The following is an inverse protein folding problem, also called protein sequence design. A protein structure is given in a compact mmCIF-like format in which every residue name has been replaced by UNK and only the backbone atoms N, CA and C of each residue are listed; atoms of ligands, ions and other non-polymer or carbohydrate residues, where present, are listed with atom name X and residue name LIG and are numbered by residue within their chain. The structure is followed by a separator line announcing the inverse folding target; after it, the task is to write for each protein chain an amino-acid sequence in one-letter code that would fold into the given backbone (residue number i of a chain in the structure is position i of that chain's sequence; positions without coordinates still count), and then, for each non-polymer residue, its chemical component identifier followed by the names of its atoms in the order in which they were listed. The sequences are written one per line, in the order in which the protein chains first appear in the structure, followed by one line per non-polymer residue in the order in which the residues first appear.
data_IF_732744993029
#
_entry.id   IF_732744993029
#
_cell.length_a   1.000
_cell.length_b   1.000
_cell.length_c   1.000
_cell.angle_alpha   90.00
_cell.angle_beta   90.00
_cell.angle_gamma   90.00
#
_symmetry.space_group_name_H-M   'P 1'
#
loop_
_entity.id
_entity.type
_entity.pdbx_description
1 polymer ?
#
# COMPACT_ATOMS: atom_id res chain seq x y z
N UNK A 1 -22.73 8.30 43.40
CA UNK A 1 -21.63 7.39 44.11
C UNK A 1 -20.40 8.77 44.72
N UNK A 2 -20.22 8.79 45.90
CA UNK A 2 -19.53 10.05 46.09
C UNK A 2 -17.96 9.64 45.73
N UNK A 3 -17.45 10.76 44.82
CA UNK A 3 -16.55 10.44 43.90
C UNK A 3 -15.07 10.48 45.36
N UNK A 4 -14.19 9.74 44.93
CA UNK A 4 -13.34 8.75 45.73
C UNK A 4 -12.25 9.94 45.61
N UNK A 5 -12.03 10.48 46.90
CA UNK A 5 -10.91 11.82 46.79
C UNK A 5 -9.38 11.06 46.63
N UNK A 6 -9.43 9.94 46.93
CA UNK A 6 -7.84 9.42 47.28
C UNK A 6 -8.00 8.18 46.67
N UNK A 7 -6.43 7.67 46.18
CA UNK A 7 -6.15 6.29 46.24
C UNK A 7 -6.03 5.66 47.40
N UNK A 8 -6.59 4.54 47.74
CA UNK A 8 -5.85 4.35 48.93
C UNK A 8 -5.31 3.12 48.89
N UNK A 9 -4.10 2.74 49.51
CA UNK A 9 -3.44 1.59 49.74
C UNK A 9 -3.26 1.25 51.08
N UNK A 10 -3.64 0.17 51.62
CA UNK A 10 -3.40 -0.20 52.70
C UNK A 10 -2.94 -1.97 53.03
N UNK A 11 -1.84 -1.54 54.10
CA UNK A 11 -0.95 -2.91 54.23
C UNK A 11 -0.08 -3.20 52.86
N UNK A 12 0.52 -2.45 52.34
CA UNK A 12 1.53 -2.90 51.31
C UNK A 12 2.65 -3.19 51.76
N UNK A 13 3.07 -4.62 51.16
CA UNK A 13 4.29 -5.49 51.52
C UNK A 13 4.94 -5.63 50.29
N UNK A 14 5.08 -5.70 49.38
CA UNK A 14 5.40 -5.79 47.95
C UNK A 14 7.20 -5.71 48.28
N UNK A 15 7.79 -5.97 48.25
CA UNK A 15 9.42 -6.50 48.38
C UNK A 15 10.01 -6.04 49.64
N UNK A 16 10.42 -4.95 50.17
CA UNK A 16 11.03 -4.20 51.05
C UNK A 16 10.09 -2.92 51.76
N UNK A 17 8.88 -3.08 50.90
CA UNK A 17 7.67 -2.23 52.05
C UNK A 17 6.94 -2.63 53.25
N UNK A 18 6.71 -1.68 54.60
CA UNK A 18 6.95 -2.26 55.83
C UNK A 18 5.86 -2.44 55.97
N UNK A 19 4.23 -3.05 55.64
CA UNK A 19 3.18 -2.73 55.98
C UNK A 19 2.43 -1.87 55.99
N UNK A 20 2.96 -0.71 54.83
CA UNK A 20 2.49 0.58 54.62
C UNK A 20 0.82 0.71 53.85
N UNK A 21 0.79 2.32 55.04
CA UNK A 21 -0.95 2.66 54.37
C UNK A 21 -0.45 4.10 53.96
N UNK A 22 -1.06 4.50 52.65
CA UNK A 22 -0.60 5.73 52.18
C UNK A 22 -2.00 6.19 51.37
N UNK A 23 -2.41 7.28 51.61
CA UNK A 23 -3.42 8.12 50.57
C UNK A 23 -3.02 9.09 49.35
N UNK A 24 -3.08 8.71 48.31
CA UNK A 24 -2.66 9.25 47.44
C UNK A 24 -4.15 10.44 46.53
N UNK A 25 -3.41 11.63 46.67
CA UNK A 25 -4.70 12.67 45.98
C UNK A 25 -4.88 11.89 44.68
N UNK A 26 -6.05 11.95 44.30
CA UNK A 26 -6.27 11.70 42.89
C UNK A 26 -6.56 12.98 41.75
N UNK A 27 -6.05 12.77 40.79
CA UNK A 27 -6.17 13.89 39.55
C UNK A 27 -5.57 14.54 40.20
N UNK A 28 -4.14 14.34 40.45
CA UNK A 28 -2.87 15.38 40.76
C UNK A 28 -2.01 14.89 40.36
N UNK A 29 -0.70 15.72 40.14
CA UNK A 29 0.71 15.57 39.64
C UNK A 29 1.07 14.93 40.84
N UNK A 30 0.99 13.79 41.16
CA UNK A 30 2.28 12.99 42.35
C UNK A 30 3.37 12.46 42.40
N UNK A 31 4.78 12.69 42.97
CA UNK A 31 5.68 12.45 42.85
C UNK A 31 5.83 11.89 43.95
N UNK A 32 6.48 10.58 43.91
CA UNK A 32 7.10 9.60 45.44
C UNK A 32 8.99 10.15 44.62
N UNK A 33 9.21 10.42 45.76
CA UNK A 33 10.78 10.54 46.18
C UNK A 33 11.02 9.72 47.50
N UNK A 34 12.60 9.86 47.96
CA UNK A 34 13.26 8.79 48.70
C UNK A 34 14.69 8.51 48.14
N UNK A 35 15.77 8.08 48.91
CA UNK A 35 17.12 7.42 49.05
C UNK A 35 16.67 6.41 47.55
N UNK A 36 17.92 6.01 46.99
CA UNK A 36 18.00 4.62 46.45
C UNK A 36 17.47 3.41 47.25
N UNK A 37 16.67 2.45 46.40
CA UNK A 37 16.43 1.50 47.46
C UNK A 37 15.41 1.32 48.58
N UNK A 38 15.00 3.04 48.72
CA UNK A 38 13.91 2.95 49.82
C UNK A 38 12.28 2.41 49.31
N UNK A 39 11.93 1.42 48.77
CA UNK A 39 10.87 0.94 48.37
C UNK A 39 9.84 1.63 47.26
N UNK A 40 10.23 3.13 46.77
CA UNK A 40 9.46 3.70 45.69
C UNK A 40 8.96 2.90 44.82
N UNK A 41 10.15 2.11 43.73
CA UNK A 41 9.18 1.71 42.77
C UNK A 41 8.63 0.30 43.01
N UNK A 42 8.82 -0.48 43.87
CA UNK A 42 7.98 -1.30 45.12
C UNK A 42 6.55 -0.74 45.32
N UNK A 43 6.60 0.38 45.83
CA UNK A 43 4.92 0.99 45.81
C UNK A 43 4.42 1.52 44.55
N UNK A 44 5.26 2.00 44.07
CA UNK A 44 4.66 2.62 42.68
C UNK A 44 4.47 1.66 41.35
N UNK A 45 5.08 0.58 41.20
CA UNK A 45 5.18 -0.33 39.76
C UNK A 45 4.77 -1.53 40.85
N UNK A 46 5.20 -1.52 41.54
CA UNK A 46 4.89 -3.14 41.66
C UNK A 46 3.62 -3.55 42.63
N UNK A 47 3.35 -2.36 43.31
CA UNK A 47 1.73 -2.29 43.78
C UNK A 47 0.83 -1.76 43.06
N UNK A 48 0.77 -0.60 43.24
CA UNK A 48 -0.44 0.42 42.37
C UNK A 48 -0.68 0.29 40.57
N UNK A 49 0.97 0.19 40.51
CA UNK A 49 0.14 -0.07 38.39
C UNK A 49 0.04 -1.57 38.50
N UNK A 50 0.78 -2.12 39.00
CA UNK A 50 0.16 -4.21 39.24
C UNK A 50 -1.13 -4.24 39.38
N UNK A 51 -1.54 -3.20 40.07
CA UNK A 51 -2.88 -3.78 40.99
C UNK A 51 -3.85 -3.49 39.91
N UNK A 52 -3.77 -2.44 39.30
CA UNK A 52 -4.24 -1.53 38.61
C UNK A 52 -4.64 -1.92 37.17
N UNK A 53 -3.32 -2.51 36.50
CA UNK A 53 -3.15 -3.22 35.37
C UNK A 53 -4.06 -4.38 35.64
N UNK A 54 -4.11 -5.40 36.59
CA UNK A 54 -4.26 -6.85 36.92
C UNK A 54 -6.21 -6.41 36.93
N UNK A 55 -6.39 -5.55 37.73
CA UNK A 55 -8.09 -5.25 38.31
C UNK A 55 -8.68 -4.66 36.61
N UNK A 56 -8.10 -4.11 35.68
CA UNK A 56 -8.51 -3.57 34.54
C UNK A 56 -8.64 -4.74 33.37
N UNK A 57 -7.80 -5.87 33.37
CA UNK A 57 -7.68 -6.96 32.85
C UNK A 57 -8.70 -7.57 32.62
N UNK A 58 -9.09 -7.92 34.66
CA UNK A 58 -9.87 -9.07 34.69
C UNK A 58 -11.50 -8.29 34.58
N UNK A 59 -11.74 -7.24 33.99
CA UNK A 59 -12.74 -6.81 33.65
C UNK A 59 -12.95 -7.22 32.17
N UNK A 60 -11.88 -7.46 31.01
CA UNK A 60 -12.04 -7.82 29.96
C UNK A 60 -12.48 -9.39 29.92
N UNK A 61 -12.73 -9.82 28.76
CA UNK A 61 -13.11 -10.99 28.05
C UNK A 61 -12.59 -11.69 29.46
N UNK A 62 -13.55 -13.57 29.38
CA UNK A 62 -13.57 -14.36 30.03
C UNK A 62 -12.18 -15.09 29.77
N UNK A 63 -11.94 -14.98 28.34
CA UNK A 63 -10.59 -15.43 28.12
C UNK A 63 -8.95 -14.92 28.15
N UNK A 64 -9.66 -13.39 28.79
CA UNK A 64 -8.13 -12.76 28.94
C UNK A 64 -8.14 -13.23 30.39
N UNK A 65 -8.73 -13.40 30.67
CA UNK A 65 -8.93 -14.48 32.53
C UNK A 65 -7.67 -15.44 32.65
N UNK A 66 -8.19 -16.28 31.63
CA UNK A 66 -7.46 -17.35 31.66
C UNK A 66 -5.61 -16.96 31.56
N UNK A 67 -5.30 -16.16 31.27
CA UNK A 67 -3.68 -15.44 30.86
C UNK A 67 -3.46 -14.48 32.54
N UNK A 68 -4.52 -13.94 33.38
CA UNK A 68 -4.38 -13.58 34.42
C UNK A 68 -3.49 -13.98 35.65
N UNK A 69 -3.91 -15.50 35.71
CA UNK A 69 -3.73 -16.75 36.56
C UNK A 69 -2.18 -16.62 36.60
N UNK A 70 -1.13 -15.75 35.79
CA UNK A 70 -0.16 -15.83 35.47
C UNK A 70 0.71 -14.39 36.01
N UNK A 71 -0.13 -13.42 36.07
CA UNK A 71 -0.11 -12.03 37.14
C UNK A 71 0.00 -12.49 38.57
N UNK A 72 1.06 -12.37 38.98
CA UNK A 72 1.11 -12.33 40.79
C UNK A 72 0.57 -11.27 41.01
N UNK A 73 -0.11 -11.31 42.27
CA UNK A 73 -0.98 -10.38 43.01
C UNK A 73 -0.16 -10.00 43.78
N UNK A 74 0.15 -8.60 43.51
CA UNK A 74 1.04 -8.11 45.03
C UNK A 74 0.61 -7.93 46.42
N UNK A 75 1.42 -8.10 47.09
CA UNK A 75 1.05 -8.26 48.42
C UNK A 75 0.82 -6.81 49.36
N UNK A 76 -0.53 -6.83 48.75
CA UNK A 76 -1.30 -5.53 49.91
C UNK A 76 -2.57 -6.30 50.24
N UNK A 77 -2.81 -5.45 51.38
CA UNK A 77 -4.17 -5.83 51.73
C UNK A 77 -5.68 -5.74 51.22
N UNK A 78 -5.79 -4.01 50.87
CA UNK A 78 -6.46 -3.45 50.03
C UNK A 78 -6.06 -1.93 49.37
N UNK A 79 -6.51 -2.21 48.01
CA UNK A 79 -6.29 -0.89 47.87
C UNK A 79 -7.74 -0.23 47.12
N UNK A 80 -8.16 0.70 47.34
CA UNK A 80 -9.39 1.38 47.05
C UNK A 80 -8.92 2.79 45.89
N UNK A 81 -10.33 3.25 45.23
CA UNK A 81 -9.71 4.73 44.44
C UNK A 81 -8.89 4.25 43.38
N UNK A 82 -8.64 3.24 43.02
CA UNK A 82 -7.93 2.91 41.53
C UNK A 82 -8.34 2.97 40.68
N UNK A 83 -7.77 3.92 39.24
CA UNK A 83 -8.00 3.53 38.14
C UNK A 83 -7.25 2.63 37.42
N UNK A 84 -7.06 2.59 36.12
CA UNK A 84 -6.64 1.35 35.46
C UNK A 84 -5.63 2.48 35.08
N UNK A 85 -4.24 1.87 35.46
CA UNK A 85 -2.74 2.19 35.23
C UNK A 85 -2.24 1.95 33.92
N UNK A 86 -1.10 2.51 33.52
CA UNK A 86 -0.59 2.34 32.35
C UNK A 86 0.76 2.91 33.62
N UNK A 87 2.27 2.45 33.02
CA UNK A 87 3.65 2.80 33.37
C UNK A 87 3.90 2.81 32.13
N UNK A 88 5.07 4.24 32.11
CA UNK A 88 5.55 4.56 31.32
C UNK A 88 7.70 4.60 31.88
N UNK A 89 7.79 3.66 31.63
CA UNK A 89 9.14 3.14 31.87
C UNK A 89 10.17 3.30 30.97
N UNK A 90 11.50 3.64 31.00
CA UNK A 90 12.72 3.53 30.21
C UNK A 90 13.38 2.22 29.96
N UNK A 91 12.37 0.93 29.94
CA UNK A 91 12.92 -0.18 29.65
C UNK A 91 12.73 -0.65 28.27
N UNK A 92 14.06 -0.92 27.85
CA UNK A 92 14.74 -1.01 26.60
C UNK A 92 13.83 -1.73 25.22
N UNK A 93 13.48 0.04 24.19
CA UNK A 93 13.03 -0.51 23.41
C UNK A 93 13.35 -1.78 22.18
N UNK A 94 12.85 -2.39 22.02
CA UNK A 94 12.48 -3.54 20.73
C UNK A 94 13.12 -3.08 19.84
N UNK A 95 14.66 -4.33 20.05
CA UNK A 95 15.71 -4.14 18.84
C UNK A 95 15.22 -4.49 18.03
N UNK A 96 14.09 -4.29 17.10
CA UNK A 96 13.19 -5.16 16.03
C UNK A 96 14.03 -3.82 14.78
N UNK A 97 14.43 -4.41 13.83
CA UNK A 97 15.29 -3.84 12.78
C UNK A 97 14.14 -3.16 11.94
N UNK A 98 13.21 -3.92 11.91
CA UNK A 98 11.87 -3.02 11.40
C UNK A 98 10.92 -2.04 12.24
N UNK A 99 10.85 -2.21 13.49
CA UNK A 99 10.39 -0.72 13.98
C UNK A 99 11.46 0.52 14.05
N UNK A 100 10.74 1.71 13.72
CA UNK A 100 11.12 3.07 13.45
C UNK A 100 10.26 3.70 14.70
N UNK A 101 10.90 5.04 14.52
CA UNK A 101 10.05 6.03 15.69
C UNK A 101 8.64 6.24 14.60
N UNK A 102 9.00 6.07 13.38
CA UNK A 102 7.16 6.45 12.65
C UNK A 102 6.50 5.22 13.04
N UNK A 103 6.76 4.50 12.82
CA UNK A 103 6.08 2.88 13.15
C UNK A 103 5.38 2.89 14.99
N UNK A 104 6.46 3.11 15.72
CA UNK A 104 5.92 3.52 16.77
C UNK A 104 4.61 4.50 17.28
N UNK A 105 5.26 5.91 16.63
CA UNK A 105 4.24 6.89 17.20
C UNK A 105 2.83 6.45 16.02
N UNK A 106 2.94 5.67 15.02
CA UNK A 106 2.13 5.27 13.93
C UNK A 106 2.03 6.11 13.12
N UNK A 107 2.54 7.45 12.75
CA UNK A 107 2.65 8.68 12.31
C UNK A 107 2.84 8.49 10.66
N UNK A 108 3.65 7.10 10.76
CA UNK A 108 4.18 6.41 9.31
C UNK A 108 2.98 5.83 8.88
N UNK A 109 1.57 5.30 9.38
CA UNK A 109 0.83 4.37 9.02
C UNK A 109 -0.55 5.37 8.56
N UNK A 110 -0.15 6.67 9.12
CA UNK A 110 -1.12 8.35 8.58
C UNK A 110 -0.31 8.57 7.15
N UNK A 111 0.84 8.40 6.92
CA UNK A 111 1.68 8.99 5.95
C UNK A 111 1.40 8.39 4.39
N UNK A 112 1.70 7.06 5.01
CA UNK A 112 0.94 5.66 3.72
C UNK A 112 -0.31 5.79 3.69
N UNK A 113 -1.62 5.78 4.41
CA UNK A 113 -2.78 6.60 3.80
C UNK A 113 -2.27 8.32 3.19
N UNK A 114 -1.91 8.85 3.31
CA UNK A 114 -1.65 10.00 2.72
C UNK A 114 -1.04 9.86 1.24
N UNK A 115 -0.41 9.16 1.16
CA UNK A 115 0.64 9.19 -0.03
C UNK A 115 -0.48 7.79 -0.87
N UNK A 116 -1.37 7.27 -0.19
CA UNK A 116 -2.11 6.24 -1.19
C UNK A 116 -3.05 7.14 -1.62
N UNK A 117 -3.68 7.87 -0.88
CA UNK A 117 -5.54 8.80 -1.19
C UNK A 117 -4.61 9.86 -2.34
N UNK A 118 -3.91 10.79 -1.98
CA UNK A 118 -3.30 11.70 -2.70
C UNK A 118 -2.14 12.13 -3.45
N UNK A 119 -1.07 11.18 -3.48
CA UNK A 119 0.42 11.22 -4.14
C UNK A 119 -0.62 10.70 -5.31
N UNK A 120 0.28 11.50 -6.17
CA UNK A 120 0.88 11.64 -7.81
C UNK A 120 1.95 10.50 -7.81
N UNK A 121 1.58 9.03 -8.60
CA UNK A 121 2.59 8.17 -8.94
C UNK A 121 3.74 8.59 -10.20
N UNK A 122 4.46 8.37 -9.89
CA UNK A 122 5.81 9.00 -10.86
C UNK A 122 6.25 7.69 -11.53
N UNK A 123 6.89 7.57 -12.55
CA UNK A 123 7.56 6.57 -13.60
C UNK A 123 8.70 6.71 -12.73
N UNK A 124 9.89 5.49 -12.61
CA UNK A 124 11.34 5.61 -12.20
C UNK A 124 11.92 5.88 -13.03
N UNK A 125 11.66 5.35 -13.94
CA UNK A 125 12.13 5.44 -15.50
C UNK A 125 12.16 6.80 -16.73
N UNK A 126 11.35 7.51 -15.97
CA UNK A 126 10.83 8.55 -17.13
C UNK A 126 10.46 9.68 -16.24
N UNK A 127 10.07 9.88 -14.81
CA UNK A 127 9.83 10.63 -14.31
C UNK A 127 8.63 11.32 -14.63
N UNK A 128 7.91 11.11 -15.76
CA UNK A 128 6.57 11.56 -16.00
C UNK A 128 5.29 11.29 -15.20
N UNK A 129 4.37 11.47 -14.86
CA UNK A 129 3.58 10.86 -13.99
C UNK A 129 2.42 9.63 -14.42
N UNK A 130 2.26 8.67 -13.45
CA UNK A 130 1.55 8.21 -14.13
C UNK A 130 0.05 7.95 -13.83
N UNK A 131 -1.12 7.49 -14.37
CA UNK A 131 -2.17 7.89 -13.90
C UNK A 131 -3.37 6.80 -14.42
N UNK A 132 -3.67 6.52 -13.68
CA UNK A 132 -5.08 5.38 -14.50
C UNK A 132 -5.98 6.43 -14.63
N UNK A 133 -6.39 5.93 -15.88
CA UNK A 133 -7.80 6.38 -16.79
C UNK A 133 -8.71 5.31 -16.94
N UNK A 134 -9.63 6.30 -16.66
CA UNK A 134 -11.26 5.25 -17.38
C UNK A 134 -11.20 5.35 -18.91
N UNK A 135 -11.93 4.18 -19.36
CA UNK A 135 -12.15 4.21 -21.03
C UNK A 135 -12.81 5.42 -21.46
N UNK A 136 -13.64 5.98 -20.34
CA UNK A 136 -14.06 7.39 -20.73
C UNK A 136 -13.64 8.20 -20.99
N UNK A 137 -12.82 8.59 -19.63
CA UNK A 137 -11.24 9.96 -20.11
C UNK A 137 -10.52 9.51 -21.32
N UNK A 138 -10.20 8.19 -21.79
CA UNK A 138 -9.38 8.19 -23.10
C UNK A 138 -10.49 8.73 -24.08
N UNK A 139 -11.32 8.33 -24.29
CA UNK A 139 -12.59 8.33 -25.43
C UNK A 139 -12.47 9.98 -25.75
N UNK A 140 -12.93 10.26 -24.11
CA UNK A 140 -12.61 12.66 -24.27
C UNK A 140 -12.14 12.81 -25.06
N UNK A 141 -10.41 12.27 -24.32
CA UNK A 141 -9.37 13.08 -24.51
C UNK A 141 -9.06 12.71 -26.25
N UNK A 142 -9.75 11.32 -26.72
CA UNK A 142 -9.35 11.11 -27.96
C UNK A 142 -10.45 11.89 -28.79
N UNK A 143 -11.51 12.39 -28.81
CA UNK A 143 -12.65 12.88 -29.22
C UNK A 143 -12.38 15.14 -29.02
N UNK A 144 -11.22 14.73 -28.51
CA UNK A 144 -10.94 16.52 -28.12
C UNK A 144 -9.90 16.72 -29.01
N UNK A 145 -9.09 15.75 -29.78
CA UNK A 145 -8.09 15.62 -31.15
C UNK A 145 -8.49 16.26 -32.64
N UNK A 146 -7.97 16.32 -33.48
CA UNK A 146 -8.42 16.94 -35.08
C UNK A 146 -9.35 16.00 -35.72
N UNK A 147 -10.63 16.63 -35.74
CA UNK A 147 -11.41 15.65 -36.60
C UNK A 147 -11.16 15.54 -37.96
N UNK A 148 -11.53 14.61 -38.49
CA UNK A 148 -11.00 13.83 -39.89
C UNK A 148 -9.92 13.08 -39.69
N UNK A 149 -9.00 13.15 -38.70
CA UNK A 149 -7.59 12.54 -38.29
C UNK A 149 -7.82 10.84 -38.66
N UNK A 150 -7.16 10.18 -39.24
CA UNK A 150 -6.94 8.77 -39.19
C UNK A 150 -5.94 8.17 -38.27
N UNK A 151 -6.70 7.63 -37.50
CA UNK A 151 -5.85 6.36 -36.12
C UNK A 151 -5.98 5.28 -36.67
N UNK A 152 -4.87 4.89 -36.47
CA UNK A 152 -5.16 3.55 -35.86
C UNK A 152 -5.03 2.65 -33.89
N UNK A 153 -6.10 2.41 -33.55
CA UNK A 153 -6.12 1.61 -32.21
C UNK A 153 -5.34 0.57 -32.25
N UNK A 154 -4.67 0.49 -31.49
CA UNK A 154 -3.61 -0.80 -31.49
C UNK A 154 -3.27 -1.47 -29.75
N UNK A 155 -3.44 -2.14 -29.60
CA UNK A 155 -2.78 -3.57 -28.61
C UNK A 155 -1.37 -3.97 -28.47
N UNK A 156 -1.17 -3.06 -27.28
CA UNK A 156 0.41 -3.64 -27.34
C UNK A 156 0.65 -4.91 -26.77
N UNK A 157 0.40 -6.28 -27.48
CA UNK A 157 0.78 -7.32 -26.68
C UNK A 157 1.93 -7.96 -26.55
N UNK A 158 2.80 -7.53 -26.95
CA UNK A 158 4.74 -8.11 -26.60
C UNK A 158 5.26 -6.37 -26.83
N UNK A 159 6.23 -6.13 -25.98
CA UNK A 159 6.62 -4.98 -26.05
C UNK A 159 8.41 -5.11 -25.12
N UNK A 160 9.12 -5.00 -26.10
CA UNK A 160 10.69 -5.17 -25.83
C UNK A 160 11.13 -6.73 -25.22
N UNK A 161 10.58 -7.53 -26.15
CA UNK A 161 10.32 -8.95 -25.57
C UNK A 161 10.94 -9.70 -26.61
N UNK A 162 12.11 -11.10 -26.21
CA UNK A 162 12.65 -12.21 -27.22
C UNK A 162 11.44 -13.38 -27.18
N UNK A 163 11.32 -13.44 -28.62
CA UNK A 163 10.70 -14.66 -28.65
C UNK A 163 10.00 -14.35 -30.30
N UNK A 164 9.66 -15.82 -30.15
CA UNK A 164 9.25 -16.48 -32.05
C UNK A 164 7.59 -15.99 -31.81
N UNK A 165 6.62 -16.03 -30.62
CA UNK A 165 5.60 -15.38 -30.72
C UNK A 165 4.72 -16.35 -32.04
N UNK A 166 4.66 -17.45 -32.17
CA UNK A 166 3.96 -18.18 -33.33
C UNK A 166 2.98 -18.78 -32.75
N UNK A 167 2.39 -19.01 -31.15
CA UNK A 167 1.29 -19.24 -30.47
C UNK A 167 0.08 -18.50 -30.87
N UNK A 168 0.57 -16.82 -30.30
CA UNK A 168 0.54 -15.46 -29.87
C UNK A 168 -0.44 -15.34 -31.56
N UNK A 169 0.40 -15.40 -32.25
CA UNK A 169 -0.04 -15.34 -33.69
C UNK A 169 -1.36 -15.88 -34.12
N UNK A 170 -0.83 -17.76 -33.75
CA UNK A 170 -2.51 -18.31 -33.76
C UNK A 170 -3.58 -18.23 -33.09
N UNK A 171 -3.29 -17.72 -31.82
CA UNK A 171 -4.61 -17.19 -31.10
C UNK A 171 -5.48 -15.69 -31.85
N UNK A 172 -4.42 -14.74 -31.89
CA UNK A 172 -5.29 -13.71 -32.70
C UNK A 172 -5.89 -14.16 -33.58
N UNK A 173 -5.44 -15.38 -34.66
CA UNK A 173 -6.00 -15.26 -35.85
C UNK A 173 -7.48 -15.83 -35.56
N UNK A 174 -7.61 -17.10 -34.16
CA UNK A 174 -8.49 -17.70 -34.18
C UNK A 174 -9.79 -16.48 -33.53
N UNK A 175 -9.55 -15.72 -32.48
CA UNK A 175 -9.96 -14.72 -32.19
C UNK A 175 -10.35 -13.57 -33.28
N UNK A 176 -10.49 -13.64 -34.59
CA UNK A 176 -10.83 -12.82 -36.14
C UNK A 176 -10.06 -11.72 -35.92
N UNK A 177 -8.50 -11.20 -35.21
CA UNK A 177 -7.61 -10.22 -35.40
C UNK A 177 -7.40 -10.71 -37.08
N UNK A 178 -7.13 -9.62 -37.96
CA UNK A 178 -6.50 -9.87 -39.03
C UNK A 178 -5.17 -9.27 -39.45
N UNK A 179 -4.73 -8.23 -38.73
CA UNK A 179 -3.52 -7.49 -39.09
C UNK A 179 -3.02 -7.18 -38.08
N UNK A 180 -1.47 -7.25 -37.74
CA UNK A 180 -0.48 -6.56 -36.87
C UNK A 180 0.42 -6.07 -37.19
N UNK A 181 1.06 -5.13 -36.40
CA UNK A 181 2.80 -4.16 -36.89
C UNK A 181 3.12 -4.89 -35.64
N UNK A 182 4.25 -5.34 -36.55
CA UNK A 182 5.62 -5.82 -35.87
C UNK A 182 7.14 -5.27 -35.86
N UNK A 183 7.51 -4.59 -35.38
CA UNK A 183 9.09 -3.90 -35.30
C UNK A 183 8.77 -2.91 -35.98
N UNK A 184 7.01 -2.13 -36.07
CA UNK A 184 6.96 -0.71 -37.03
C UNK A 184 6.23 -1.27 -38.35
N UNK A 185 6.33 -2.03 -39.16
CA UNK A 185 6.08 -2.70 -40.07
C UNK A 185 4.35 -3.42 -39.84
N UNK A 186 3.83 -3.31 -40.76
CA UNK A 186 2.38 -3.63 -41.14
C UNK A 186 1.82 -5.29 -41.57
N UNK A 187 1.38 -6.06 -41.30
CA UNK A 187 1.84 -8.12 -41.72
C UNK A 187 0.75 -8.06 -41.40
N UNK A 188 -0.01 -8.89 -42.21
CA UNK A 188 -1.49 -9.38 -42.28
C UNK A 188 -1.24 -10.79 -41.49
N UNK A 189 -2.24 -10.91 -40.40
CA UNK A 189 -2.30 -12.47 -39.58
C UNK A 189 -2.48 -13.81 -40.40
N UNK A 190 -2.70 -14.03 -41.70
CA UNK A 190 -2.55 -14.83 -42.57
C UNK A 190 -0.76 -15.12 -43.07
N UNK A 191 -0.41 -14.08 -43.23
CA UNK A 191 1.26 -14.39 -43.56
C UNK A 191 2.27 -13.21 -42.11
N UNK A 192 1.96 -13.58 -40.76
CA UNK A 192 3.27 -13.35 -40.11
C UNK A 192 4.52 -13.34 -40.33
N UNK A 193 5.26 -12.32 -40.27
CA UNK A 193 6.84 -12.83 -40.03
C UNK A 193 6.78 -13.43 -39.22
N UNK A 194 8.17 -14.12 -39.88
CA UNK A 194 9.28 -15.09 -39.20
C UNK A 194 10.17 -14.25 -38.25
N UNK A 195 9.76 -14.61 -37.21
CA UNK A 195 10.77 -13.79 -35.78
C UNK A 195 11.82 -14.53 -35.39
N UNK A 196 12.52 -13.71 -34.47
CA UNK A 196 13.95 -15.02 -34.29
C UNK A 196 13.88 -14.52 -32.49
N UNK A 197 13.62 -15.76 -32.27
CA UNK A 197 13.99 -15.97 -30.21
C UNK A 197 15.13 -15.02 -30.03
N UNK A 198 15.64 -14.81 -30.41
CA UNK A 198 17.05 -13.96 -30.08
C UNK A 198 17.35 -12.86 -29.84
N UNK A 199 16.07 -11.81 -30.24
CA UNK A 199 15.76 -10.73 -30.36
C UNK A 199 14.99 -9.92 -29.89
N UNK A 200 14.50 -9.18 -29.52
CA UNK A 200 13.68 -8.51 -29.16
C UNK A 200 12.27 -7.71 -30.26
N UNK A 201 11.11 -7.93 -30.10
CA UNK A 201 9.98 -7.80 -30.82
C UNK A 201 9.29 -6.62 -30.26
N UNK A 202 9.01 -5.46 -31.03
CA UNK A 202 7.63 -4.96 -30.56
C UNK A 202 6.36 -5.96 -31.47
N UNK A 203 5.20 -5.60 -31.28
CA UNK A 203 3.88 -6.94 -31.52
C UNK A 203 2.42 -5.79 -31.13
N UNK A 204 1.75 -5.09 -32.37
CA UNK A 204 0.93 -4.22 -31.80
C UNK A 204 -0.31 -4.85 -32.93
N UNK A 205 -0.71 -5.39 -32.10
CA UNK A 205 -2.40 -5.57 -32.92
C UNK A 205 -3.16 -4.38 -33.27
N UNK A 206 -3.67 -4.69 -34.49
CA UNK A 206 -4.55 -3.56 -34.74
C UNK A 206 -6.20 -3.70 -34.64
N UNK A 207 -6.58 -3.30 -33.74
CA UNK A 207 -7.95 -3.25 -32.95
C UNK A 207 -9.45 -2.43 -33.96
N UNK A 208 -8.70 -1.07 -34.19
CA UNK A 208 -9.53 -0.82 -35.15
C UNK A 208 -8.90 0.31 -35.68
N UNK A 209 -9.48 0.86 -37.19
CA UNK A 209 -9.12 1.68 -37.74
C UNK A 209 -9.73 2.55 -37.90
N UNK A 210 -9.53 4.02 -37.13
CA UNK A 210 -10.43 4.93 -37.29
C UNK A 210 -10.38 6.25 -37.70
N UNK A 211 -11.33 6.85 -38.43
CA UNK A 211 -11.06 8.56 -38.89
C UNK A 211 -12.10 9.54 -37.58
N UNK A 212 -11.29 10.26 -36.99
CA UNK A 212 -12.10 11.00 -36.12
C UNK A 212 -13.07 11.38 -36.31
N UNK A 213 -14.21 11.72 -35.94
CA UNK A 213 -15.67 11.93 -36.20
C UNK A 213 -16.32 12.50 -35.09
N UNK A 214 -17.39 13.32 -34.89
CA UNK A 214 -18.15 13.29 -34.13
C UNK A 214 -19.18 12.40 -33.69
N UNK A 215 -19.85 11.55 -32.67
CA UNK A 215 -20.53 10.57 -32.90
C UNK A 215 -20.12 8.86 -32.43
N UNK A 216 -18.81 9.19 -32.75
CA UNK A 216 -18.10 7.89 -32.67
C UNK A 216 -18.02 7.00 -31.38
N UNK A 217 -18.26 8.18 -29.85
CA UNK A 217 -17.79 7.63 -28.99
C UNK A 217 -18.03 6.27 -28.48
N UNK A 218 -19.32 5.69 -29.09
CA UNK A 218 -19.66 4.23 -28.51
C UNK A 218 -18.72 3.30 -29.36
N UNK A 219 -18.49 3.45 -30.13
CA UNK A 219 -17.63 2.57 -31.26
C UNK A 219 -16.27 2.84 -30.41
N UNK A 220 -15.55 3.60 -30.35
CA UNK A 220 -14.69 4.17 -29.54
C UNK A 220 -14.51 3.22 -28.03
N UNK A 221 -15.17 3.45 -27.04
CA UNK A 221 -15.15 2.97 -26.20
C UNK A 221 -15.16 1.39 -26.26
N UNK A 222 -15.59 1.05 -26.89
CA UNK A 222 -15.89 -0.75 -27.43
C UNK A 222 -14.35 -1.09 -27.74
N UNK A 223 -13.86 -0.54 -29.03
CA UNK A 223 -12.47 -0.80 -29.47
C UNK A 223 -11.53 -0.36 -28.46
N UNK A 224 -11.67 0.51 -27.42
CA UNK A 224 -11.17 0.82 -26.58
C UNK A 224 -10.56 0.03 -25.31
N UNK A 225 -11.58 -0.66 -24.94
CA UNK A 225 -11.85 -2.10 -24.29
C UNK A 225 -11.56 -3.22 -24.61
N UNK A 226 -11.61 -3.35 -25.66
CA UNK A 226 -11.36 -4.41 -26.61
C UNK A 226 -9.31 -4.58 -27.04
N UNK A 227 -9.29 -3.28 -26.91
CA UNK A 227 -7.86 -3.43 -26.97
C UNK A 227 -6.92 -3.59 -25.58
N UNK A 228 -7.81 -2.38 -24.41
CA UNK A 228 -7.38 -3.21 -23.33
C UNK A 228 -7.42 -4.43 -22.69
N UNK A 229 -8.38 -5.28 -22.74
CA UNK A 229 -8.52 -6.54 -22.08
C UNK A 229 -7.36 -7.15 -23.25
N UNK A 230 -7.05 -7.25 -24.42
CA UNK A 230 -5.91 -7.67 -25.23
C UNK A 230 -4.23 -7.57 -24.83
N UNK A 231 -4.57 -6.25 -23.85
CA UNK A 231 -3.04 -6.12 -23.72
C UNK A 231 -2.77 -5.71 -22.36
N UNK A 232 -3.57 -6.34 -21.45
CA UNK A 232 -3.66 -5.86 -20.17
C UNK A 232 -3.85 -4.87 -19.78
N UNK A 233 -4.42 -4.22 -19.90
CA UNK A 233 -4.64 -2.59 -19.40
C UNK A 233 -4.42 -1.65 -20.15
N UNK A 234 -3.56 -1.65 -21.37
CA UNK A 234 -2.69 -0.56 -22.32
C UNK A 234 -3.03 -0.94 -23.60
N UNK A 235 -3.80 0.14 -24.39
CA UNK A 235 -3.80 0.55 -25.18
C UNK A 235 -3.29 1.75 -26.10
N UNK A 236 -2.87 2.10 -27.43
CA UNK A 236 -2.17 2.55 -28.60
C UNK A 236 -3.06 3.32 -29.29
N UNK A 237 -3.05 4.61 -29.23
CA UNK A 237 -3.92 5.43 -30.56
C UNK A 237 -2.22 5.57 -31.24
N UNK A 238 -2.31 5.62 -32.61
CA UNK A 238 -1.40 5.62 -33.85
C UNK A 238 -2.26 6.85 -34.61
N UNK A 239 -1.97 8.01 -34.41
CA UNK A 239 -2.33 8.75 -35.54
C UNK A 239 -2.07 8.69 -36.74
N UNK A 240 -2.33 9.41 -37.39
CA UNK A 240 -2.10 9.79 -38.98
C UNK A 240 -2.13 10.77 -39.59
N UNK A 241 -1.25 12.22 -39.11
CA UNK A 241 -1.61 12.98 -39.88
C UNK A 241 -0.82 13.10 -41.58
N UNK A 242 -2.02 14.28 -42.23
CA UNK A 242 -1.44 13.97 -43.45
C UNK A 242 0.07 14.77 -43.77
N UNK A 243 0.23 15.24 -43.10
CA UNK A 243 1.72 16.40 -43.10
C UNK A 243 2.59 16.26 -42.15
N UNK A 244 2.25 15.33 -40.82
CA UNK A 244 3.70 15.31 -40.22
C UNK A 244 3.59 13.82 -39.98
N UNK A 245 4.72 13.16 -39.19
CA UNK A 245 5.11 11.77 -38.86
C UNK A 245 3.85 11.63 -37.92
N UNK A 246 4.17 9.77 -37.85
CA UNK A 246 2.78 9.60 -37.14
C UNK A 246 2.87 9.38 -35.62
N UNK A 247 2.27 9.95 -34.64
CA UNK A 247 1.89 10.39 -33.09
C UNK A 247 1.42 9.19 -32.47
N UNK A 248 2.05 8.83 -31.90
CA UNK A 248 1.68 7.61 -30.78
C UNK A 248 1.27 7.94 -29.09
N UNK A 249 0.08 7.75 -29.17
CA UNK A 249 -0.51 8.53 -27.42
C UNK A 249 -0.89 7.03 -26.78
N UNK A 250 -0.09 6.84 -25.88
CA UNK A 250 -0.61 5.67 -24.80
C UNK A 250 -1.62 6.26 -23.97
N UNK A 251 -2.70 5.14 -23.56
CA UNK A 251 -3.19 4.64 -22.40
C UNK A 251 -3.45 3.89 -21.74
N UNK A 252 -3.28 3.61 -20.68
CA UNK A 252 -3.47 2.62 -19.89
C UNK A 252 -5.02 2.92 -18.79
N UNK A 253 -5.84 1.65 -18.53
CA UNK A 253 -6.45 1.61 -16.91
C UNK A 253 -5.86 1.21 -16.07
N UNK A 254 -4.54 0.66 -16.15
CA UNK A 254 -3.23 0.99 -14.83
C UNK A 254 -2.57 2.00 -14.74
N UNK A 255 -2.04 1.99 -13.19
CA UNK A 255 -0.88 2.77 -13.31
C UNK A 255 0.39 2.27 -14.03
N UNK A 256 0.28 2.83 -15.49
CA UNK A 256 1.17 2.32 -16.19
C UNK A 256 2.32 3.82 -17.13
N UNK A 257 2.96 3.45 -16.91
CA UNK A 257 4.18 4.45 -18.13
C UNK A 257 4.31 4.27 -19.56
N UNK A 258 3.75 5.09 -20.02
CA UNK A 258 3.78 5.05 -21.48
C UNK A 258 4.83 4.54 -22.31
N UNK A 259 6.36 5.14 -21.72
CA UNK A 259 7.57 4.86 -22.16
C UNK A 259 8.07 3.44 -22.01
N UNK A 260 8.20 3.15 -20.93
CA UNK A 260 8.95 2.54 -20.03
C UNK A 260 8.24 1.08 -19.41
N UNK A 261 6.91 0.81 -20.14
CA UNK A 261 6.44 0.18 -19.52
C UNK A 261 5.97 -0.44 -18.06
N UNK A 262 6.95 0.43 -17.23
CA UNK A 262 6.44 0.51 -15.75
C UNK A 262 5.43 0.43 -15.74
N UNK A 263 4.60 -0.49 -14.73
CA UNK A 263 3.73 -1.01 -13.80
C UNK A 263 3.60 -1.08 -12.67
N UNK A 264 2.54 -0.10 -12.01
CA UNK A 264 2.00 -0.32 -10.36
C UNK A 264 1.31 -0.40 -10.52
N UNK A 265 1.16 -1.96 -9.16
CA UNK A 265 -0.45 -1.56 -8.61
C UNK A 265 -1.66 -0.63 -8.33
N UNK A 266 -2.44 -1.19 -7.93
CA UNK A 266 -3.47 -0.24 -7.10
C UNK A 266 -2.40 0.70 -6.06
N UNK A 267 -2.66 2.02 -6.33
CA UNK A 267 -2.38 2.69 -5.03
C UNK A 267 -3.13 2.34 -3.63
N UNK A 268 -2.35 1.31 -3.02
CA UNK A 268 -3.10 1.07 -1.55
C UNK A 268 -1.98 1.54 -0.14
N UNK A 269 -2.29 1.55 0.74
CA UNK A 269 -1.54 2.06 1.81
C UNK A 269 -0.37 0.70 1.89
N UNK A 270 -0.77 -0.27 1.88
CA UNK A 270 -0.15 -1.34 2.09
C UNK A 270 1.53 -1.30 0.86
N UNK A 271 1.24 -0.57 -0.22
CA UNK A 271 2.48 -0.53 -1.05
C UNK A 271 3.31 0.11 -0.34
N UNK A 272 2.97 1.32 0.31
CA UNK A 272 4.04 2.43 1.61
C UNK A 272 4.29 2.05 2.33
N UNK A 273 4.20 0.15 2.59
CA UNK A 273 4.33 -0.41 3.82
C UNK A 273 5.74 -1.52 3.58
N UNK A 274 7.10 -0.96 4.22
CA UNK A 274 8.10 -1.64 4.05
C UNK A 274 8.07 -3.24 4.97
N UNK A 275 7.11 -2.96 5.81
CA UNK A 275 7.12 -4.05 6.46
C UNK A 275 5.39 -5.57 5.18
N UNK A 276 5.23 -4.35 4.77
CA UNK A 276 4.57 -5.54 3.77
C UNK A 276 4.89 -6.02 2.29
N UNK A 277 4.96 -7.69 2.11
CA UNK A 277 5.69 -8.08 0.86
C UNK A 277 5.89 -6.60 -0.33
N UNK A 278 4.58 -6.62 -0.32
CA UNK A 278 3.96 -5.10 -1.82
C UNK A 278 4.81 -4.58 -1.49
N UNK A 279 5.31 -3.77 -0.49
CA UNK A 279 6.16 -2.16 -0.46
C UNK A 279 7.68 -2.12 0.21
N UNK A 280 8.00 -3.55 0.60
CA UNK A 280 9.18 -4.12 1.33
C UNK A 280 10.06 -3.73 -0.76
N UNK A 281 11.15 -3.13 -0.35
CA UNK A 281 12.40 -3.44 -1.04
C UNK A 281 12.44 -4.51 -1.50
N UNK A 282 12.85 -4.93 -2.52
CA UNK A 282 13.15 -6.80 -2.63
C UNK A 282 14.46 -7.23 -2.69
N UNK A 283 15.49 -6.09 -2.56
CA UNK A 283 17.12 -6.72 -1.84
C UNK A 283 17.20 -6.57 -0.68
N UNK A 284 16.33 -5.87 0.04
CA UNK A 284 17.21 -5.79 1.69
C UNK A 284 15.84 -6.50 2.52
N UNK A 285 14.56 -6.86 1.80
CA UNK A 285 13.30 -7.16 1.95
C UNK A 285 12.39 -6.16 3.31
N UNK A 286 12.56 -4.96 2.56
CA UNK A 286 12.36 -3.43 3.84
C UNK A 286 13.21 -3.59 4.84
N UNK A 287 14.19 -4.04 5.40
CA UNK A 287 15.45 -4.38 6.56
C UNK A 287 15.61 -2.36 6.16
N UNK A 288 16.35 -2.60 4.68
CA UNK A 288 16.96 -0.84 4.56
C UNK A 288 18.39 -1.33 4.70
N UNK A 289 19.03 -2.04 5.30
CA UNK A 289 20.67 -2.09 4.80
C UNK A 289 20.63 -3.92 4.54
N UNK A 290 21.63 -4.05 3.99
CA UNK A 290 22.41 -5.07 3.72
C UNK A 290 23.25 -5.46 4.77
N UNK A 291 22.78 -7.10 4.65
CA UNK A 291 23.44 -7.66 6.11
C UNK A 291 24.87 -8.57 5.64
#
# INVERSE_FOLDING_TARGET
MAEQKNIEVRGAREHNLKNIDVDIPRNQLVVITGLSGSGKSSLAFDTIYAEGQRRYVESLSAYARQFLDMMEKPDVDHISGLSPAISIEQKTTSKNPRSTVGTVTEIYDYLRLLFARVGTPYSPATGKPIQAQQVQDMVDRIMAMEQGLRAYLLAPIVRDRKGEYRKEFMELRKSGFQRIKVDGEFYELDEPPKLDKKFRHDIDVVVDRLVLREGMQTRLADSLRTALDLADGIAILETLPKDSEPERHVFSEKFACPVSGFTIPEIEPRLFSFNAPFGACPECDGLGVEL
#
